data_IF_078225226581
#
_entry.id   IF_078225226581
#
_cell.length_a   1.000
_cell.length_b   1.000
_cell.length_c   1.000
_cell.angle_alpha   90.00
_cell.angle_beta   90.00
_cell.angle_gamma   90.00
#
_symmetry.space_group_name_H-M   'P 1'
#
loop_
_entity.id
_entity.type
_entity.pdbx_description
1 polymer ?
#
# COMPACT_ATOMS: atom_id res chain seq x y z
N UNK A 1 20.19 -15.51 6.43
CA UNK A 1 19.22 -14.93 7.09
C UNK A 1 17.89 -15.03 5.99
N UNK A 2 16.38 -15.75 6.46
CA UNK A 2 15.40 -15.65 5.12
C UNK A 2 14.75 -14.45 5.23
N UNK A 3 13.64 -14.28 3.66
CA UNK A 3 13.05 -12.90 3.75
C UNK A 3 12.64 -13.07 4.86
N UNK A 4 11.87 -13.72 5.57
CA UNK A 4 11.07 -13.81 6.47
C UNK A 4 11.26 -12.78 8.24
N UNK A 5 13.09 -12.34 7.99
CA UNK A 5 13.35 -11.92 9.08
C UNK A 5 13.44 -10.24 8.66
N UNK A 6 13.26 -9.83 7.52
CA UNK A 6 13.36 -8.27 6.95
C UNK A 6 11.91 -7.82 7.46
N UNK A 7 10.79 -8.53 7.69
CA UNK A 7 9.85 -7.98 7.36
C UNK A 7 9.00 -7.69 9.11
N UNK A 8 9.11 -8.12 10.02
CA UNK A 8 9.16 -8.13 11.18
C UNK A 8 8.18 -9.33 11.57
N UNK A 9 7.66 -10.81 10.34
CA UNK A 9 6.47 -11.63 10.77
C UNK A 9 6.86 -12.32 12.19
N UNK A 10 6.04 -12.36 12.88
CA UNK A 10 6.49 -13.13 14.44
C UNK A 10 5.74 -14.89 14.11
N UNK A 11 6.42 -15.77 14.43
CA UNK A 11 6.23 -17.16 13.97
C UNK A 11 4.32 -17.60 14.33
N UNK A 12 3.83 -16.59 15.28
CA UNK A 12 1.79 -16.89 15.42
C UNK A 12 1.23 -16.94 14.03
N UNK A 13 1.43 -17.89 13.74
CA UNK A 13 0.66 -18.13 12.21
C UNK A 13 -0.14 -18.76 12.49
N UNK A 14 -2.09 -18.09 12.74
CA UNK A 14 -3.12 -18.64 12.81
C UNK A 14 -3.96 -19.73 11.66
N UNK A 15 -3.36 -20.58 11.87
CA UNK A 15 -4.24 -21.23 9.79
C UNK A 15 -5.87 -21.91 10.73
N UNK A 16 -6.78 -21.43 9.45
CA UNK A 16 -8.04 -21.75 9.49
C UNK A 16 -8.72 -22.28 8.04
N UNK A 17 -9.52 -22.89 7.92
CA UNK A 17 -10.08 -23.51 6.85
C UNK A 17 -11.29 -22.24 6.27
N UNK A 18 -11.41 -21.73 5.41
CA UNK A 18 -12.43 -21.46 5.40
C UNK A 18 -13.34 -21.67 3.61
N UNK A 19 -14.20 -20.89 3.42
CA UNK A 19 -15.23 -21.12 1.99
C UNK A 19 -14.68 -19.81 1.21
N UNK A 20 -14.29 -20.61 0.27
CA UNK A 20 -13.96 -19.71 -1.17
C UNK A 20 -14.97 -19.06 -1.35
N UNK A 21 -15.32 -17.50 -1.25
CA UNK A 21 -16.32 -17.26 -2.44
C UNK A 21 -16.16 -16.53 -3.40
N UNK A 22 -15.13 -17.22 -4.65
CA UNK A 22 -14.86 -17.30 -5.49
C UNK A 22 -15.37 -18.51 -6.41
N UNK A 23 -15.52 -19.57 -5.96
CA UNK A 23 -15.41 -21.05 -6.74
C UNK A 23 -16.35 -21.89 -5.73
N UNK A 24 -16.63 -21.68 -3.86
CA UNK A 24 -17.69 -21.91 -3.07
C UNK A 24 -16.44 -23.75 -2.75
N UNK A 25 -15.62 -23.84 -2.96
CA UNK A 25 -14.76 -24.77 -1.94
C UNK A 25 -14.32 -24.06 -1.15
N UNK A 26 -13.15 -25.20 -0.06
CA UNK A 26 -12.81 -24.83 1.36
C UNK A 26 -11.35 -24.30 0.69
N UNK A 27 -10.91 -23.13 0.65
CA UNK A 27 -9.31 -22.78 0.76
C UNK A 27 -8.47 -22.55 2.32
N UNK A 28 -7.28 -22.00 2.32
CA UNK A 28 -7.05 -21.60 3.81
C UNK A 28 -6.63 -20.27 3.85
N UNK A 29 -7.64 -20.06 4.98
CA UNK A 29 -7.24 -18.69 5.78
C UNK A 29 -5.82 -18.45 6.90
N UNK A 30 -4.80 -18.11 6.24
CA UNK A 30 -4.09 -17.57 7.69
C UNK A 30 -4.03 -16.33 8.24
N UNK A 31 -3.90 -16.18 9.48
CA UNK A 31 -3.91 -15.18 10.23
C UNK A 31 -2.56 -15.20 10.79
N UNK A 32 -1.69 -14.02 10.66
CA UNK A 32 -0.44 -13.44 10.41
C UNK A 32 -0.28 -12.27 11.58
N UNK A 33 0.23 -12.04 12.95
CA UNK A 33 0.79 -10.99 13.34
C UNK A 33 1.76 -10.57 13.00
N UNK A 34 2.06 -9.25 12.31
CA UNK A 34 3.36 -8.79 11.80
C UNK A 34 3.22 -7.50 12.80
N UNK A 35 4.72 -7.60 13.48
CA UNK A 35 5.44 -7.05 14.28
C UNK A 35 5.84 -5.42 13.49
N UNK A 36 5.50 -4.29 12.87
CA UNK A 36 5.93 -3.14 12.38
C UNK A 36 6.55 -2.49 13.50
N UNK A 37 7.97 -2.55 13.36
CA UNK A 37 8.61 -1.03 14.12
C UNK A 37 8.36 0.28 13.91
N UNK A 38 7.20 0.37 15.29
CA UNK A 38 7.40 1.46 15.80
C UNK A 38 5.51 2.13 15.53
N UNK A 39 4.76 0.70 14.87
CA UNK A 39 3.58 0.76 14.79
C UNK A 39 3.02 -0.70 15.66
N UNK A 40 1.51 -0.14 16.04
CA UNK A 40 1.22 -1.28 16.54
C UNK A 40 1.29 -2.48 16.06
N UNK A 41 1.32 -4.00 16.52
CA UNK A 41 0.76 -5.12 16.00
C UNK A 41 -0.43 -5.14 14.44
N UNK A 42 -0.15 -5.33 13.57
CA UNK A 42 -1.22 -5.66 12.69
C UNK A 42 -1.40 -7.07 12.42
N UNK A 43 -2.94 -7.47 11.61
CA UNK A 43 -3.13 -8.97 11.78
C UNK A 43 -3.08 -8.91 9.91
N UNK A 44 -2.26 -9.68 9.54
CA UNK A 44 -2.48 -9.92 7.81
C UNK A 44 -3.17 -11.10 8.12
N UNK A 45 -4.35 -11.17 7.15
CA UNK A 45 -5.39 -12.01 6.55
C UNK A 45 -4.75 -12.55 5.36
N UNK A 46 -4.48 -14.14 4.91
CA UNK A 46 -4.26 -14.24 3.58
C UNK A 46 -5.09 -15.19 3.65
N UNK A 47 -5.35 -15.18 2.58
CA UNK A 47 -6.76 -16.54 1.59
C UNK A 47 -5.89 -17.24 0.52
N UNK A 48 -5.65 -18.40 0.56
CA UNK A 48 -5.48 -19.02 -1.17
C UNK A 48 -6.58 -20.04 -0.97
N UNK A 49 -6.93 -20.61 -1.94
CA UNK A 49 -7.89 -21.42 -2.71
C UNK A 49 -6.81 -22.54 -3.14
N UNK A 50 -6.90 -23.34 -3.26
CA UNK A 50 -6.02 -24.79 -4.24
C UNK A 50 -6.49 -25.03 -4.76
N UNK A 51 -8.06 -24.58 -5.34
CA UNK A 51 -9.06 -25.13 -6.44
C UNK A 51 -9.14 -24.49 -7.38
N UNK A 52 -9.03 -22.93 -7.11
CA UNK A 52 -9.38 -22.31 -8.37
C UNK A 52 -8.14 -21.11 -8.64
N UNK A 53 -7.21 -20.75 -7.23
CA UNK A 53 -5.77 -19.78 -7.48
C UNK A 53 -6.06 -18.66 -7.13
N UNK A 54 -7.49 -18.33 -6.78
CA UNK A 54 -8.34 -17.13 -5.65
C UNK A 54 -7.30 -17.01 -5.14
N UNK A 55 -6.50 -15.77 -4.60
CA UNK A 55 -6.36 -15.47 -3.18
C UNK A 55 -6.36 -14.04 -3.05
N UNK A 56 -6.70 -14.15 -1.81
CA UNK A 56 -7.27 -12.20 -0.90
C UNK A 56 -6.27 -12.02 0.53
N UNK A 57 -5.25 -11.26 0.12
CA UNK A 57 -4.47 -10.47 1.32
C UNK A 57 -4.96 -9.04 2.38
N UNK A 58 -5.94 -9.28 2.91
CA UNK A 58 -6.09 -7.97 3.70
C UNK A 58 -5.40 -7.67 5.30
N UNK A 59 -5.12 -6.74 5.60
CA UNK A 59 -4.84 -5.89 6.82
C UNK A 59 -6.20 -5.92 7.68
N UNK A 60 -6.24 -6.31 8.82
CA UNK A 60 -7.63 -6.14 9.95
C UNK A 60 -6.49 -5.61 10.90
N UNK A 61 -7.17 -4.23 10.47
CA UNK A 61 -6.37 -3.04 11.60
C UNK A 61 -7.40 -3.19 12.86
N UNK A 62 -6.92 -3.70 14.09
CA UNK A 62 -8.34 -4.03 15.46
C UNK A 62 -7.93 -2.67 15.90
N UNK A 63 -7.41 -1.65 15.49
CA UNK A 63 -7.79 -0.37 16.10
C UNK A 63 -8.74 0.52 15.57
N UNK A 64 -9.71 0.92 16.85
CA UNK A 64 -10.35 2.11 16.76
C UNK A 64 -9.87 3.11 16.03
N UNK A 65 -10.62 4.13 15.01
CA UNK A 65 -10.56 5.08 14.88
C UNK A 65 -9.97 6.39 15.89
N UNK A 66 -8.52 6.89 15.92
CA UNK A 66 -7.95 7.71 16.62
C UNK A 66 -9.07 9.12 16.89
N UNK A 67 -8.98 9.69 17.62
CA UNK A 67 -9.72 11.21 18.02
C UNK A 67 -9.51 12.52 16.99
N UNK A 68 -7.84 11.79 16.37
CA UNK A 68 -7.38 13.00 15.42
C UNK A 68 -7.43 12.06 13.87
N UNK A 69 -7.71 12.26 12.87
CA UNK A 69 -6.99 12.07 11.65
C UNK A 69 -5.44 12.53 11.46
N UNK A 70 -4.82 11.62 10.23
CA UNK A 70 -3.20 12.13 10.35
C UNK A 70 -3.31 12.57 8.74
N UNK A 71 -1.86 13.38 8.83
CA UNK A 71 -1.60 13.94 7.70
C UNK A 71 -0.05 13.74 7.11
N UNK A 72 0.25 12.71 6.66
CA UNK A 72 1.70 12.83 6.53
C UNK A 72 2.05 13.48 5.38
N UNK A 73 2.91 13.88 4.61
CA UNK A 73 4.14 15.17 4.09
C UNK A 73 5.26 13.65 4.03
N UNK A 74 5.63 13.41 2.53
CA UNK A 74 6.87 12.63 2.43
C UNK A 74 7.41 13.07 1.07
N UNK A 75 8.61 13.50 1.27
CA UNK A 75 9.59 14.37 0.38
C UNK A 75 10.74 13.17 -0.07
N UNK A 76 10.50 11.93 -1.30
CA UNK A 76 10.81 11.33 -1.53
C UNK A 76 11.93 11.61 -2.70
N UNK A 77 13.62 11.15 -2.38
CA UNK A 77 14.77 11.97 -2.75
C UNK A 77 15.33 11.08 -3.33
N UNK A 78 15.59 9.79 -2.98
CA UNK A 78 16.51 8.26 -4.08
C UNK A 78 15.48 7.15 -3.13
N UNK A 79 15.94 6.02 -4.09
CA UNK A 79 15.31 5.01 -4.32
C UNK A 79 15.02 3.97 -2.85
N UNK A 80 16.20 4.30 -1.92
CA UNK A 80 15.87 3.82 -0.90
C UNK A 80 14.69 4.28 0.09
N UNK A 81 14.16 5.52 -0.18
CA UNK A 81 12.69 6.12 0.81
C UNK A 81 11.83 5.34 -0.48
N UNK A 82 12.12 4.37 -1.33
CA UNK A 82 10.80 3.80 -1.68
C UNK A 82 10.46 2.40 -0.94
N UNK A 83 11.80 1.92 -0.87
CA UNK A 83 11.72 0.84 0.30
C UNK A 83 11.05 0.80 1.73
N UNK A 84 10.79 2.10 2.01
CA UNK A 84 9.89 2.50 3.04
C UNK A 84 8.97 1.75 2.80
N UNK A 85 8.52 1.11 4.44
CA UNK A 85 7.20 0.56 4.69
C UNK A 85 6.10 1.74 5.32
N UNK A 86 5.10 1.85 4.36
CA UNK A 86 4.27 2.28 4.68
C UNK A 86 2.30 1.55 5.03
N UNK A 87 1.88 2.14 6.14
CA UNK A 87 0.60 1.32 6.67
C UNK A 87 -0.69 2.11 5.82
N UNK A 88 -1.29 1.86 4.98
CA UNK A 88 -2.18 2.55 4.36
C UNK A 88 -3.53 1.88 4.93
N UNK A 89 -4.56 2.96 5.64
CA UNK A 89 -5.99 2.37 5.75
C UNK A 89 -7.14 2.52 4.43
N UNK A 90 -7.58 1.99 4.04
CA UNK A 90 -8.58 1.92 3.49
C UNK A 90 -9.44 3.03 2.69
N UNK A 91 -9.41 4.07 4.03
CA UNK A 91 -10.29 5.25 4.14
C UNK A 91 -9.10 6.57 3.63
N UNK A 92 -7.88 6.14 3.75
CA UNK A 92 -7.02 7.02 3.39
C UNK A 92 -6.76 7.76 1.96
N UNK A 93 -7.09 8.78 1.70
CA UNK A 93 -6.77 9.59 0.30
C UNK A 93 -5.52 9.62 0.56
N UNK A 94 -4.62 8.93 -0.68
CA UNK A 94 -3.44 9.36 -1.19
C UNK A 94 -2.88 10.06 -2.20
N UNK A 95 -1.87 11.40 -2.01
CA UNK A 95 -1.55 11.64 -3.29
C UNK A 95 -0.04 12.19 -3.72
N UNK A 96 -0.15 12.84 -5.03
CA UNK A 96 1.62 13.18 -5.66
C UNK A 96 1.14 14.14 -6.36
N UNK A 97 1.01 15.36 -5.63
CA UNK A 97 1.02 16.59 -6.27
C UNK A 97 1.43 17.13 -7.45
N UNK A 98 2.63 16.80 -7.73
CA UNK A 98 3.67 16.98 -8.69
C UNK A 98 3.14 16.54 -9.66
N UNK A 99 2.10 15.50 -9.57
CA UNK A 99 1.82 14.50 -10.63
C UNK A 99 0.35 14.49 -11.08
N UNK A 100 0.02 15.43 -10.07
CA UNK A 100 -1.38 15.50 -10.41
C UNK A 100 -2.55 14.45 -9.93
N UNK A 101 -1.94 13.44 -9.49
CA UNK A 101 -2.32 11.85 -9.24
C UNK A 101 -2.91 11.75 -7.69
N UNK A 102 -3.87 10.98 -7.75
CA UNK A 102 -5.20 10.57 -6.31
C UNK A 102 -5.08 9.46 -6.54
N UNK A 103 -5.29 8.28 -5.19
CA UNK A 103 -5.90 7.22 -4.90
C UNK A 103 -6.96 7.61 -4.04
N UNK A 104 -8.65 7.99 -4.50
CA UNK A 104 -9.83 8.13 -3.82
C UNK A 104 -9.55 7.28 -2.47
N UNK A 105 -10.28 7.17 -1.48
CA UNK A 105 -10.68 5.98 -0.23
C UNK A 105 -11.49 5.28 -0.88
N UNK A 106 -11.37 4.14 -0.42
CA UNK A 106 -12.10 2.98 -1.00
C UNK A 106 -11.64 2.14 -2.24
N UNK A 107 -10.85 2.81 -2.86
CA UNK A 107 -10.34 2.28 -4.24
C UNK A 107 -9.44 0.98 -3.94
N UNK A 108 -8.81 0.81 -2.63
CA UNK A 108 -8.73 -0.24 -2.19
C UNK A 108 -8.85 -0.39 -0.71
N UNK A 109 -8.74 -1.76 -0.64
CA UNK A 109 -8.60 -2.25 0.63
C UNK A 109 -6.78 -1.86 1.96
N UNK A 110 -7.30 -1.84 3.31
CA UNK A 110 -5.50 -1.32 3.81
C UNK A 110 -4.94 -2.49 3.75
N UNK A 111 -3.51 -1.68 3.53
CA UNK A 111 -2.41 -2.55 2.93
C UNK A 111 -1.24 -1.89 3.65
N UNK A 112 -0.48 -3.08 4.16
CA UNK A 112 0.83 -2.95 4.93
C UNK A 112 2.40 -3.30 3.53
N UNK A 113 2.49 -2.52 2.73
CA UNK A 113 3.36 -2.53 1.64
C UNK A 113 4.54 -1.47 1.74
N UNK A 114 5.17 -1.72 0.60
CA UNK A 114 6.03 -0.50 0.77
C UNK A 114 5.75 0.76 -0.40
N UNK A 115 6.41 1.69 -0.53
CA UNK A 115 5.96 2.59 -1.23
C UNK A 115 6.30 2.25 -2.42
N UNK A 116 7.23 1.77 -3.30
CA UNK A 116 7.66 0.96 -4.13
C UNK A 116 6.48 -0.10 -4.64
N UNK A 117 6.16 -0.34 -3.98
CA UNK A 117 4.92 -1.67 -3.87
C UNK A 117 3.70 -0.94 -4.58
N UNK A 118 3.35 0.20 -4.09
CA UNK A 118 2.00 0.72 -3.88
C UNK A 118 2.18 1.72 -5.31
N UNK A 119 3.68 1.92 -5.87
CA UNK A 119 3.34 2.87 -7.07
C UNK A 119 3.01 2.13 -8.09
N UNK A 120 3.59 0.77 -8.45
CA UNK A 120 3.86 -0.38 -9.29
C UNK A 120 2.29 -0.92 -9.36
N UNK A 121 1.75 -0.75 -8.31
CA UNK A 121 -0.30 -1.59 -8.37
C UNK A 121 -0.55 -0.04 -9.12
N UNK A 122 -0.52 1.09 -8.29
CA UNK A 122 -0.89 2.21 -9.48
C UNK A 122 -0.78 2.49 -10.67
N UNK A 123 0.57 1.73 -11.18
CA UNK A 123 0.96 1.71 -12.77
C UNK A 123 -0.03 0.87 -13.66
N UNK A 124 -0.04 -0.67 -12.57
CA UNK A 124 -0.79 -1.57 -13.28
C UNK A 124 -2.36 -1.79 -13.63
N UNK A 125 -3.27 -0.97 -12.13
CA UNK A 125 -4.34 -0.32 -12.49
C UNK A 125 -4.70 0.55 -13.16
N UNK A 126 -3.67 1.39 -13.61
CA UNK A 126 -3.85 2.66 -14.52
C UNK A 126 -3.55 2.20 -15.79
N UNK A 127 -3.17 1.20 -16.00
CA UNK A 127 -2.72 0.26 -17.29
C UNK A 127 -3.96 -0.48 -17.86
N UNK A 128 -4.18 -1.16 -16.79
CA UNK A 128 -5.36 -2.19 -17.14
C UNK A 128 -6.67 -0.91 -17.73
N UNK A 129 -6.97 0.06 -16.88
CA UNK A 129 -8.00 1.47 -16.99
C UNK A 129 -8.12 2.03 -18.50
N UNK A 130 -6.69 2.15 -19.23
CA UNK A 130 -5.94 2.61 -19.94
C UNK A 130 -6.29 2.20 -21.60
N UNK A 131 -6.38 0.37 -21.04
CA UNK A 131 -6.83 -0.14 -22.16
C UNK A 131 -8.39 -0.33 -23.02
N UNK A 132 -8.93 0.21 -21.66
CA UNK A 132 -10.50 0.50 -22.09
C UNK A 132 -10.71 2.02 -22.92
N UNK A 133 -9.75 3.03 -22.74
CA UNK A 133 -9.83 4.20 -23.37
C UNK A 133 -9.32 4.07 -24.78
N UNK A 134 -10.24 4.91 -25.58
CA UNK A 134 -9.90 5.13 -27.17
C UNK A 134 -8.35 5.89 -26.85
N UNK A 135 -7.10 5.89 -28.14
CA UNK A 135 -6.27 6.08 -27.95
C UNK A 135 -6.04 7.35 -28.75
N UNK A 136 -7.14 7.76 -29.19
CA UNK A 136 -7.06 8.85 -30.08
C UNK A 136 -7.84 9.83 -28.98
N UNK A 137 -8.07 9.82 -27.50
CA UNK A 137 -8.60 10.45 -26.60
C UNK A 137 -8.10 11.26 -26.30
N UNK A 138 -7.98 12.77 -25.06
CA UNK A 138 -7.00 13.73 -24.85
C UNK A 138 -7.08 12.79 -23.10
N UNK A 139 -7.85 12.33 -23.06
CA UNK A 139 -8.02 11.00 -22.15
C UNK A 139 -6.77 10.11 -21.87
N UNK A 140 -6.52 9.64 -22.96
CA UNK A 140 -5.45 8.42 -23.13
C UNK A 140 -4.70 8.84 -22.85
N UNK A 141 -3.97 10.37 -23.61
CA UNK A 141 -2.86 11.03 -23.69
C UNK A 141 -2.28 11.08 -21.86
N UNK A 142 -3.23 11.71 -21.08
CA UNK A 142 -2.92 12.25 -19.78
C UNK A 142 -2.63 10.90 -18.81
N UNK A 143 -3.51 9.79 -19.21
CA UNK A 143 -3.44 8.81 -18.45
C UNK A 143 -1.76 8.07 -19.22
N UNK A 144 -1.97 8.13 -19.82
CA UNK A 144 -0.05 7.71 -20.44
C UNK A 144 0.91 8.60 -20.10
N UNK A 145 0.67 9.92 -20.18
CA UNK A 145 1.28 10.58 -19.60
C UNK A 145 1.77 10.56 -17.88
N UNK A 146 1.10 10.41 -17.18
CA UNK A 146 0.87 10.35 -15.80
C UNK A 146 1.74 8.82 -15.53
N UNK A 147 1.41 7.71 -16.63
CA UNK A 147 2.35 6.12 -16.11
C UNK A 147 3.21 6.71 -16.69
N UNK A 148 3.66 7.16 -17.06
CA UNK A 148 5.39 7.31 -17.83
C UNK A 148 5.82 8.11 -16.82
N UNK A 149 5.14 8.77 -15.87
CA UNK A 149 5.87 9.73 -14.54
C UNK A 149 6.09 8.67 -13.38
N UNK A 150 5.33 7.82 -13.14
CA UNK A 150 4.82 7.27 -12.17
C UNK A 150 6.21 6.44 -12.20
N UNK A 151 6.45 5.61 -13.60
CA UNK A 151 7.58 4.58 -13.83
C UNK A 151 8.97 5.48 -13.28
N UNK A 152 9.18 6.24 -14.30
CA UNK A 152 10.69 7.71 -13.71
C UNK A 152 10.53 7.59 -12.38
N UNK A 153 9.60 7.48 -11.34
CA UNK A 153 9.76 7.45 -9.88
C UNK A 153 10.23 6.39 -9.41
N UNK A 154 9.86 5.25 -9.64
CA UNK A 154 10.60 3.90 -9.76
C UNK A 154 11.83 3.39 -10.28
N UNK A 155 12.36 3.80 -11.15
CA UNK A 155 13.23 4.26 -11.59
C UNK A 155 14.50 5.34 -10.89
N UNK A 156 14.05 5.77 -10.04
CA UNK A 156 14.66 6.90 -8.89
C UNK A 156 15.03 7.53 -9.53
N UNK A 157 14.33 8.61 -10.73
CA UNK A 157 15.38 9.59 -11.70
C UNK A 157 14.42 11.15 -11.30
N UNK A 158 13.11 10.63 -10.77
CA UNK A 158 12.12 11.83 -10.11
C UNK A 158 12.32 12.07 -8.86
N UNK A 159 12.02 12.95 -8.33
CA UNK A 159 11.93 13.26 -6.84
C UNK A 159 10.24 13.68 -6.82
N UNK A 160 9.68 13.82 -5.70
CA UNK A 160 8.14 13.82 -5.06
C UNK A 160 7.64 13.92 -4.26
N UNK A 161 6.78 14.70 -3.70
CA UNK A 161 6.09 14.17 -2.50
C UNK A 161 5.01 13.25 -2.92
N UNK A 162 4.82 11.85 -1.44
CA UNK A 162 3.77 11.48 -1.23
C UNK A 162 3.12 11.99 -0.22
N UNK A 163 1.86 12.25 -0.28
CA UNK A 163 0.97 12.83 0.87
C UNK A 163 -0.13 12.16 1.39
N UNK A 164 -0.26 11.36 2.45
CA UNK A 164 -1.55 10.41 3.23
C UNK A 164 -2.54 11.30 4.08
N UNK A 165 -3.40 11.59 3.26
CA UNK A 165 -4.41 12.04 4.31
C UNK A 165 -5.40 11.13 4.77
N UNK A 166 -5.42 10.58 6.16
CA UNK A 166 -6.06 9.96 6.81
C UNK A 166 -7.12 9.81 7.83
N UNK A 167 -8.46 9.82 7.78
CA UNK A 167 -9.28 10.11 8.60
C UNK A 167 -9.53 9.74 9.98
N UNK A 168 -9.37 8.50 9.97
CA UNK A 168 -8.96 7.22 10.90
C UNK A 168 -7.84 7.62 11.46
N UNK A 169 -6.97 7.99 11.10
CA UNK A 169 -5.33 8.37 11.92
C UNK A 169 -4.64 6.85 12.15
N UNK A 170 -5.09 6.21 11.39
CA UNK A 170 -4.30 4.85 11.68
C UNK A 170 -3.18 4.68 10.15
N UNK A 171 -2.97 5.63 9.80
CA UNK A 171 -1.80 5.25 8.29
C UNK A 171 -0.54 5.59 8.94
N UNK A 172 0.21 5.01 8.42
CA UNK A 172 1.90 4.97 9.04
C UNK A 172 3.11 5.32 7.55
N UNK A 173 3.81 5.44 7.72
CA UNK A 173 4.80 5.84 7.24
C UNK A 173 6.20 5.62 8.38
N UNK A 174 7.06 4.62 7.68
CA UNK A 174 8.13 3.94 8.10
C UNK A 174 9.27 5.33 8.27
N UNK A 175 9.77 5.49 9.59
CA UNK A 175 11.20 6.48 9.90
C UNK A 175 12.11 5.83 10.33
N UNK A 176 12.62 5.56 9.26
CA UNK A 176 14.00 4.56 9.72
C UNK A 176 15.35 5.10 10.76
N UNK A 177 14.72 6.60 10.79
CA UNK A 177 15.80 6.82 11.90
C UNK A 177 15.19 6.98 13.25
N UNK A 178 14.28 6.52 13.38
CA UNK A 178 13.62 7.03 14.80
C UNK A 178 14.49 6.54 16.15
N UNK A 179 14.61 7.43 17.15
CA UNK A 179 13.33 8.08 17.78
C UNK A 179 13.90 9.53 16.96
N UNK A 180 15.04 9.93 16.08
CA UNK A 180 15.58 11.30 15.31
C UNK A 180 14.17 11.44 14.52
N UNK A 181 13.70 12.74 14.16
CA UNK A 181 12.81 12.80 13.22
C UNK A 181 13.77 12.49 11.58
N UNK A 182 12.66 12.25 11.09
CA UNK A 182 13.19 12.26 9.53
C UNK A 182 12.85 14.20 9.07
N UNK A 183 13.88 14.44 8.49
CA UNK A 183 14.14 15.61 7.68
C UNK A 183 12.78 15.91 6.75
N UNK A 184 12.69 14.94 6.05
CA UNK A 184 12.07 14.28 4.67
C UNK A 184 10.25 14.35 5.31
N UNK A 185 9.83 14.04 5.98
CA UNK A 185 8.76 13.72 6.50
C UNK A 185 7.93 14.30 7.86
N UNK A 186 7.19 14.72 7.28
CA UNK A 186 6.01 15.48 8.34
C UNK A 186 5.16 14.87 8.39
N UNK A 187 4.47 15.09 9.76
CA UNK A 187 2.97 14.68 10.61
C UNK A 187 2.21 15.69 10.93
#
# INVERSE_FOLDING_TARGET
MTEKEELGINDDVISTSALCFNCGEQGQTKLTVVNIPFYDNVFLSSFDCPHCNYSNRDIKDLKEPKDHGVHYEFKIKNKDDLSRMMVRQGTALVTIPEFEFEVMPNDREAAVITIEIFISYCIEKLQIALESVNKETEVYAKYAAVIIKLQKILDGDQYFTLVIDDPSGNSFIENPDYPRNDPEMWI
#
